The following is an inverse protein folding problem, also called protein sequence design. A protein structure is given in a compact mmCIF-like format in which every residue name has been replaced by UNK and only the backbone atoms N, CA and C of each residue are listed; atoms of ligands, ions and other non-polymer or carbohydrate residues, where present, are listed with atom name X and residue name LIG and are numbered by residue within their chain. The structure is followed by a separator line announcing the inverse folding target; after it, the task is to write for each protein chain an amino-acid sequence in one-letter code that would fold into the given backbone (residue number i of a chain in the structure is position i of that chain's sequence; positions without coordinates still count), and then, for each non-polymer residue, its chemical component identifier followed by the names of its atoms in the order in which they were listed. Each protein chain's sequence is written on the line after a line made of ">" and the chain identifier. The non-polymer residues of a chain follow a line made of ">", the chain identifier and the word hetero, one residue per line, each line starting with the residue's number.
data_IF_099708610375
#
_entry.id   IF_099708610375
#
_cell.length_a   1.000
_cell.length_b   1.000
_cell.length_c   1.000
_cell.angle_alpha   90.00
_cell.angle_beta   90.00
_cell.angle_gamma   90.00
#
_symmetry.space_group_name_H-M   'P 1'
#
loop_
_entity.id
_entity.type
_entity.pdbx_description
1 polymer ?
#
# COMPACT_ATOMS: atom_id res chain seq x y z
N UNK A 1 2.99 38.64 36.82
CA UNK A 1 4.43 38.56 36.47
C UNK A 1 5.60 38.30 37.66
N UNK A 2 6.91 37.44 37.21
CA UNK A 2 7.45 37.73 36.02
C UNK A 2 7.38 36.27 35.19
N UNK A 3 7.53 36.14 34.54
CA UNK A 3 8.47 36.55 33.08
C UNK A 3 9.42 34.87 32.94
N UNK A 4 8.73 34.62 31.20
CA UNK A 4 8.90 33.87 30.28
C UNK A 4 10.55 33.86 30.57
N UNK A 5 10.90 32.43 29.50
CA UNK A 5 12.45 31.92 28.97
C UNK A 5 12.08 30.98 27.96
N UNK A 6 11.60 31.70 26.74
CA UNK A 6 11.84 31.16 25.55
C UNK A 6 13.85 30.82 25.06
N UNK A 7 14.03 29.43 25.12
CA UNK A 7 14.97 29.59 24.41
C UNK A 7 15.10 29.16 22.47
N UNK A 8 15.63 30.18 22.19
CA UNK A 8 16.12 29.98 20.54
C UNK A 8 17.25 29.47 20.23
N UNK A 9 17.36 28.96 18.87
CA UNK A 9 17.98 28.35 18.12
C UNK A 9 19.89 28.78 17.94
N UNK A 10 20.60 28.14 18.36
CA UNK A 10 21.60 28.00 18.61
C UNK A 10 22.80 26.89 17.41
N UNK A 11 23.69 28.23 17.36
CA UNK A 11 24.46 27.08 15.67
C UNK A 11 24.54 26.21 14.52
N UNK A 12 24.59 27.41 13.29
CA UNK A 12 25.66 27.30 12.78
C UNK A 12 27.32 28.22 13.40
N UNK A 13 27.92 27.38 12.38
CA UNK A 13 28.70 27.72 11.26
C UNK A 13 29.45 26.60 10.66
N UNK A 14 30.22 26.00 9.35
CA UNK A 14 31.13 25.91 9.06
C UNK A 14 31.31 26.34 7.80
N UNK A 15 32.28 27.42 7.14
CA UNK A 15 32.37 27.73 5.44
C UNK A 15 33.21 26.50 4.96
N UNK A 16 32.30 26.50 3.65
CA UNK A 16 33.07 25.50 2.48
C UNK A 16 33.57 26.28 0.98
N UNK A 17 34.15 26.65 0.72
CA UNK A 17 35.24 27.45 -0.10
C UNK A 17 34.47 27.22 -1.09
N UNK A 18 34.09 27.58 -2.16
CA UNK A 18 34.21 27.49 -3.70
C UNK A 18 34.72 29.01 -4.16
N UNK A 19 35.68 28.78 -5.10
CA UNK A 19 36.64 29.44 -5.51
C UNK A 19 35.76 30.10 -6.95
N UNK A 20 35.86 31.24 -6.60
CA UNK A 20 35.38 32.46 -7.64
C UNK A 20 35.93 32.64 -9.32
N UNK A 21 35.35 32.28 -10.55
CA UNK A 21 35.51 31.98 -11.31
C UNK A 21 35.85 33.47 -12.30
N UNK A 22 37.01 34.06 -12.88
CA UNK A 22 36.71 35.00 -13.44
C UNK A 22 36.03 35.14 -15.10
N UNK A 23 35.50 35.91 -15.41
CA UNK A 23 34.97 36.03 -16.66
C UNK A 23 35.43 36.36 -17.59
N UNK A 24 34.65 36.05 -18.86
CA UNK A 24 34.87 35.46 -20.34
C UNK A 24 35.38 36.75 -21.43
N UNK A 25 36.25 36.72 -22.10
CA UNK A 25 36.90 37.54 -23.12
C UNK A 25 36.14 37.31 -24.11
N UNK A 26 35.96 37.94 -24.48
CA UNK A 26 35.71 38.72 -25.69
C UNK A 26 36.73 38.19 -27.69
N UNK A 27 36.53 37.33 -28.10
CA UNK A 27 37.34 37.22 -29.49
C UNK A 27 37.66 35.57 -30.10
N UNK A 28 37.03 35.55 -31.25
CA UNK A 28 36.90 36.13 -32.41
C UNK A 28 36.27 34.77 -33.23
N UNK A 29 35.56 34.80 -34.27
CA UNK A 29 34.63 33.72 -35.12
C UNK A 29 35.73 33.16 -36.42
N UNK A 30 35.76 32.27 -36.77
CA UNK A 30 36.53 32.04 -38.21
C UNK A 30 35.37 30.95 -38.75
N UNK A 31 35.68 30.78 -40.25
CA UNK A 31 34.66 30.34 -41.17
C UNK A 31 33.31 29.39 -41.32
N UNK A 32 32.34 29.33 -41.78
CA UNK A 32 31.37 28.01 -41.61
C UNK A 32 32.33 27.31 -43.30
N UNK A 33 32.11 25.99 -42.81
CA UNK A 33 32.77 24.77 -43.60
C UNK A 33 31.56 23.65 -43.50
N UNK A 34 30.36 23.77 -44.48
CA UNK A 34 29.28 23.16 -44.19
C UNK A 34 29.32 21.53 -44.96
N UNK A 35 29.57 20.86 -43.74
CA UNK A 35 29.00 19.47 -43.70
C UNK A 35 27.60 18.71 -43.22
N UNK A 36 27.00 18.46 -43.89
CA UNK A 36 25.76 17.59 -43.49
C UNK A 36 26.11 16.51 -42.59
N UNK A 37 25.71 16.00 -42.25
CA UNK A 37 25.32 14.88 -40.95
C UNK A 37 24.02 14.26 -41.09
N UNK A 38 23.40 13.36 -40.85
CA UNK A 38 22.09 13.20 -40.90
C UNK A 38 22.00 12.24 -39.39
N UNK A 39 20.42 12.43 -38.85
CA UNK A 39 20.03 11.40 -37.66
C UNK A 39 20.02 11.72 -36.20
N UNK A 40 19.55 11.52 -35.94
CA UNK A 40 18.99 10.62 -34.52
C UNK A 40 17.28 11.36 -33.78
N UNK A 41 16.55 10.56 -33.96
CA UNK A 41 15.11 10.54 -33.52
C UNK A 41 15.29 10.85 -32.46
N UNK A 42 15.00 12.26 -31.46
CA UNK A 42 14.43 12.52 -30.21
C UNK A 42 13.88 11.27 -28.94
N UNK A 43 15.26 10.49 -28.82
CA UNK A 43 14.67 9.19 -27.85
C UNK A 43 13.63 9.79 -26.70
N UNK A 44 12.94 9.50 -26.54
CA UNK A 44 11.89 9.53 -25.28
C UNK A 44 12.63 8.71 -24.20
N UNK A 45 12.92 9.96 -22.91
CA UNK A 45 13.87 9.86 -21.92
C UNK A 45 12.72 8.19 -21.08
N UNK A 46 13.88 7.01 -20.50
CA UNK A 46 13.76 6.17 -20.30
C UNK A 46 12.41 6.59 -18.80
N UNK A 47 11.37 6.56 -19.33
CA UNK A 47 10.33 6.30 -18.16
C UNK A 47 10.89 5.29 -16.85
N UNK A 48 11.61 6.38 -15.98
CA UNK A 48 12.06 5.41 -14.71
C UNK A 48 11.15 4.68 -14.56
N UNK A 49 10.89 3.03 -14.57
CA UNK A 49 9.33 2.53 -14.10
C UNK A 49 9.81 2.70 -12.38
N UNK A 50 8.53 3.66 -12.10
CA UNK A 50 7.83 4.28 -10.52
C UNK A 50 8.08 2.41 -10.23
N UNK A 51 8.91 2.44 -8.32
CA UNK A 51 8.81 1.77 -8.32
C UNK A 51 7.78 0.87 -7.54
N UNK A 52 7.31 -0.35 -7.81
CA UNK A 52 6.11 -1.38 -7.87
C UNK A 52 5.24 -0.94 -6.00
N UNK A 53 6.14 -0.09 -5.25
CA UNK A 53 5.35 0.06 -4.00
C UNK A 53 4.47 1.35 -3.87
N UNK A 54 4.02 1.93 -5.04
CA UNK A 54 3.45 3.24 -5.47
C UNK A 54 2.59 2.36 -5.75
N UNK A 55 2.66 1.37 -6.34
CA UNK A 55 1.12 1.29 -6.80
C UNK A 55 0.05 0.45 -5.61
N UNK A 56 0.78 -0.24 -5.22
CA UNK A 56 0.13 -1.18 -3.49
C UNK A 56 -0.26 -0.17 -2.89
N UNK A 57 0.49 1.35 -2.41
CA UNK A 57 0.14 2.46 -1.20
C UNK A 57 -1.28 3.17 -1.78
N UNK A 58 -1.43 3.23 -3.60
CA UNK A 58 -2.50 3.63 -4.00
C UNK A 58 -3.72 2.52 -4.07
N UNK A 59 -3.26 1.73 -4.33
CA UNK A 59 -4.59 0.48 -4.24
C UNK A 59 -5.37 0.79 -2.51
N UNK A 60 -4.17 0.82 -1.74
CA UNK A 60 -4.48 0.87 -0.29
C UNK A 60 -5.45 2.16 -0.29
N UNK A 61 -5.32 3.51 -0.31
CA UNK A 61 -6.00 3.93 -0.02
C UNK A 61 -7.10 4.42 -1.47
N UNK A 62 -7.06 4.02 -2.16
CA UNK A 62 -8.76 3.36 -3.04
C UNK A 62 -9.39 2.87 -2.12
N UNK A 63 -8.90 1.88 -1.70
CA UNK A 63 -9.68 0.20 -1.02
C UNK A 63 -10.50 0.76 0.19
N UNK A 64 -9.86 1.49 0.50
CA UNK A 64 -10.06 2.10 1.80
C UNK A 64 -11.15 3.36 2.08
N UNK A 65 -11.06 4.39 0.87
CA UNK A 65 -12.06 5.70 0.56
C UNK A 65 -12.88 4.99 0.09
N UNK A 66 -13.13 3.98 -0.73
CA UNK A 66 -14.81 3.35 -1.39
C UNK A 66 -14.75 2.10 -0.52
N UNK A 67 -15.39 1.60 1.07
CA UNK A 67 -15.49 0.78 1.72
C UNK A 67 -16.97 -0.03 0.74
N UNK A 68 -17.83 0.39 -0.14
CA UNK A 68 -18.61 -0.10 -0.70
C UNK A 68 -18.79 -1.00 -2.23
N UNK A 69 -16.90 -1.56 -2.43
CA UNK A 69 -16.56 -2.56 -3.12
C UNK A 69 -16.34 -3.57 -2.22
N UNK A 70 -17.97 -4.97 -2.44
CA UNK A 70 -17.70 -6.48 -2.11
C UNK A 70 -16.46 -6.39 -2.97
N UNK A 71 -15.10 -7.11 -1.85
CA UNK A 71 -13.73 -7.32 -2.96
C UNK A 71 -14.22 -8.64 -3.24
N UNK A 72 -15.28 -9.75 -2.77
CA UNK A 72 -15.12 -10.86 -3.54
C UNK A 72 -16.31 -11.01 -4.38
N UNK A 73 -16.20 -11.36 -5.69
CA UNK A 73 -17.14 -11.62 -6.06
C UNK A 73 -18.28 -12.14 -6.19
N UNK A 74 -19.81 -11.68 -5.79
CA UNK A 74 -21.46 -12.05 -5.32
C UNK A 74 -21.31 -13.92 -5.80
N UNK A 75 -21.13 -13.96 -7.30
CA UNK A 75 -21.74 -15.40 -7.72
C UNK A 75 -20.64 -16.40 -7.13
N UNK A 76 -19.38 -15.90 -6.75
CA UNK A 76 -18.35 -16.86 -6.41
C UNK A 76 -18.84 -17.15 -4.55
N UNK A 77 -19.16 -16.13 -3.97
CA UNK A 77 -19.19 -16.53 -2.75
C UNK A 77 -21.13 -17.04 -2.53
N UNK A 78 -21.42 -16.89 -3.42
CA UNK A 78 -23.13 -18.01 -3.13
C UNK A 78 -23.09 -19.03 -3.78
N UNK A 79 -21.95 -19.20 -4.61
CA UNK A 79 -21.20 -20.82 -4.60
C UNK A 79 -20.87 -21.36 -3.46
N UNK A 80 -19.72 -20.93 -2.68
CA UNK A 80 -19.45 -21.29 -1.26
C UNK A 80 -20.54 -21.06 -0.66
N UNK A 81 -21.30 -20.18 -0.18
CA UNK A 81 -22.28 -20.74 1.01
C UNK A 81 -23.07 -21.80 0.66
N UNK A 82 -23.24 -21.93 -0.41
CA UNK A 82 -24.37 -23.20 -1.26
C UNK A 82 -23.41 -23.94 -0.91
N UNK A 83 -22.12 -24.76 -1.14
CA UNK A 83 -21.27 -25.44 -0.61
C UNK A 83 -21.23 -25.84 0.51
N UNK A 84 -21.18 -25.22 1.52
CA UNK A 84 -21.28 -24.78 2.79
C UNK A 84 -22.46 -25.64 3.46
N UNK A 85 -23.80 -25.17 2.85
CA UNK A 85 -25.07 -25.37 2.89
C UNK A 85 -25.20 -26.89 3.00
N UNK A 86 -25.04 -27.13 1.85
CA UNK A 86 -25.05 -29.13 1.55
C UNK A 86 -24.12 -29.63 2.53
N UNK A 87 -23.19 -29.26 3.32
CA UNK A 87 -22.52 -30.08 4.00
C UNK A 87 -23.49 -30.07 5.28
N UNK A 88 -24.35 -28.92 5.85
CA UNK A 88 -25.55 -29.13 6.91
C UNK A 88 -26.47 -30.06 6.67
N UNK A 89 -27.09 -29.28 5.99
CA UNK A 89 -28.59 -29.53 5.33
C UNK A 89 -28.39 -30.68 3.96
N UNK A 90 -29.47 -31.96 4.14
CA UNK A 90 -29.89 -32.62 2.93
C UNK A 90 -30.38 -32.37 2.10
N UNK A 91 -31.81 -31.09 2.16
CA UNK A 91 -32.62 -30.53 1.59
C UNK A 91 -31.63 -28.98 0.85
N UNK A 92 -32.10 -28.84 0.08
CA UNK A 92 -31.43 -27.43 -0.28
C UNK A 92 -32.31 -26.56 0.26
N UNK A 93 -31.61 -25.19 0.81
CA UNK A 93 -32.29 -24.06 1.16
C UNK A 93 -32.41 -23.37 0.53
N UNK A 94 -33.42 -22.10 0.46
CA UNK A 94 -33.17 -21.32 -0.03
C UNK A 94 -32.99 -19.76 0.45
N UNK A 95 -32.04 -19.15 0.00
CA UNK A 95 -31.47 -17.39 0.44
C UNK A 95 -32.12 -16.78 -0.04
N UNK A 96 -32.37 -15.66 0.84
CA UNK A 96 -32.79 -14.42 0.28
C UNK A 96 -31.74 -13.57 -0.45
N UNK A 97 -31.88 -12.69 -1.14
CA UNK A 97 -31.20 -11.62 -1.92
C UNK A 97 -30.21 -10.54 -0.64
N UNK A 98 -31.05 -10.69 0.21
CA UNK A 98 -30.52 -9.17 0.96
C UNK A 98 -29.62 -10.05 2.23
N UNK A 99 -30.06 -11.53 2.50
CA UNK A 99 -29.04 -12.82 3.15
C UNK A 99 -27.94 -12.96 2.95
N UNK A 100 -27.54 -13.23 1.74
CA UNK A 100 -26.76 -13.43 0.69
C UNK A 100 -26.04 -12.30 0.31
N UNK A 101 -26.03 -10.85 0.69
CA UNK A 101 -25.23 -9.78 0.85
C UNK A 101 -24.58 -9.22 2.41
N UNK A 102 -25.74 -9.37 3.47
CA UNK A 102 -25.50 -9.37 4.88
C UNK A 102 -24.25 -10.44 4.81
N UNK A 103 -24.47 -11.59 4.92
CA UNK A 103 -23.39 -12.71 4.91
C UNK A 103 -22.17 -12.00 4.13
N UNK A 104 -22.04 -11.63 3.44
CA UNK A 104 -20.99 -11.49 2.55
C UNK A 104 -20.15 -10.07 3.24
N UNK A 105 -21.12 -8.95 3.69
CA UNK A 105 -20.69 -8.06 4.67
C UNK A 105 -19.91 -8.26 5.52
N UNK A 106 -20.67 -9.17 6.61
CA UNK A 106 -20.01 -9.41 7.83
C UNK A 106 -18.98 -10.42 8.11
N UNK A 107 -18.51 -11.07 6.43
CA UNK A 107 -17.66 -11.64 6.36
C UNK A 107 -16.43 -10.94 5.69
N UNK A 108 -16.26 -10.13 5.06
CA UNK A 108 -15.49 -9.54 4.41
C UNK A 108 -15.09 -8.22 5.40
N UNK A 109 -15.92 -7.95 6.20
CA UNK A 109 -15.78 -6.75 7.36
C UNK A 109 -14.77 -8.13 8.56
N UNK A 110 -15.09 -9.48 8.68
CA UNK A 110 -14.49 -10.14 9.65
C UNK A 110 -13.04 -10.04 9.32
N UNK A 111 -12.97 -10.32 8.18
CA UNK A 111 -11.34 -10.63 7.02
C UNK A 111 -10.65 -9.43 7.42
N UNK A 112 -11.42 -8.23 7.35
CA UNK A 112 -10.81 -6.86 7.16
C UNK A 112 -9.95 -6.51 8.39
N UNK A 113 -10.52 -7.03 9.59
CA UNK A 113 -10.29 -6.32 10.58
C UNK A 113 -8.96 -7.65 11.31
N UNK A 114 -9.29 -9.22 11.04
CA UNK A 114 -8.46 -10.32 10.82
C UNK A 114 -7.04 -9.05 10.15
N UNK A 115 -7.30 -8.82 9.11
CA UNK A 115 -5.88 -8.79 8.50
C UNK A 115 -5.19 -7.58 9.13
N UNK A 116 -6.47 -6.84 9.38
CA UNK A 116 -5.58 -5.29 10.47
C UNK A 116 -4.44 -6.02 11.72
N UNK A 117 -5.05 -6.93 12.08
CA UNK A 117 -4.64 -7.13 13.38
C UNK A 117 -3.23 -8.10 12.85
N UNK A 118 -3.43 -9.16 11.85
CA UNK A 118 -2.40 -9.74 11.64
C UNK A 118 -1.21 -8.91 10.73
N UNK A 119 -1.80 -7.91 10.21
CA UNK A 119 -0.28 -6.84 10.01
C UNK A 119 -0.05 -6.05 10.88
N UNK A 120 -0.40 -5.42 12.12
CA UNK A 120 0.22 -5.43 13.35
C UNK A 120 1.14 -6.55 13.75
N UNK A 121 0.91 -7.66 13.88
CA UNK A 121 1.68 -8.71 14.41
C UNK A 121 3.06 -8.77 13.56
N UNK A 122 2.58 -8.88 11.98
CA UNK A 122 3.44 -8.79 10.82
C UNK A 122 5.17 -7.30 11.63
N UNK A 123 4.31 -6.62 11.53
CA UNK A 123 5.24 -5.18 11.97
C UNK A 123 5.76 -5.50 13.43
N UNK A 124 5.12 -5.71 14.31
CA UNK A 124 5.93 -6.32 15.16
C UNK A 124 6.92 -7.34 15.30
N UNK A 125 7.19 -7.85 14.27
CA UNK A 125 8.29 -8.78 14.03
C UNK A 125 9.15 -8.26 12.79
N UNK A 126 9.30 -7.21 12.74
CA UNK A 126 9.87 -6.35 11.52
C UNK A 126 9.92 -6.45 9.93
N UNK A 127 8.89 -7.15 9.94
CA UNK A 127 8.47 -7.87 8.95
C UNK A 127 7.48 -7.28 8.06
N UNK A 128 7.07 -7.00 6.45
CA UNK A 128 6.02 -5.70 6.06
C UNK A 128 5.13 -6.89 5.01
N UNK A 129 5.80 -8.29 4.19
CA UNK A 129 4.68 -8.96 4.33
C UNK A 129 4.11 -10.08 4.86
N UNK A 130 2.99 -9.92 5.23
CA UNK A 130 1.63 -10.85 5.91
C UNK A 130 2.10 -12.39 5.69
N UNK A 131 2.30 -12.74 6.84
CA UNK A 131 2.28 -14.49 6.69
C UNK A 131 1.55 -15.04 7.64
N UNK A 132 1.26 -16.00 7.22
CA UNK A 132 -0.05 -17.16 7.96
C UNK A 132 0.24 -17.54 9.12
N UNK A 133 1.55 -16.93 9.89
CA UNK A 133 1.86 -17.40 11.36
C UNK A 133 1.23 -16.68 12.25
N UNK A 134 1.24 -14.57 11.31
CA UNK A 134 0.75 -14.10 12.26
C UNK A 134 -0.87 -13.84 11.86
N UNK A 135 -1.61 -14.60 11.09
CA UNK A 135 -2.81 -14.91 10.83
C UNK A 135 -3.39 -15.62 12.43
N UNK A 136 -2.54 -16.72 12.08
CA UNK A 136 -2.58 -17.77 13.70
C UNK A 136 -2.57 -17.44 15.22
N UNK A 137 -1.67 -16.55 14.76
CA UNK A 137 -1.24 -15.83 16.43
C UNK A 137 -2.14 -15.06 16.67
N UNK A 138 -2.66 -14.10 15.55
CA UNK A 138 -4.12 -13.64 16.12
C UNK A 138 -4.79 -14.23 16.08
N UNK A 139 -5.46 -15.17 15.12
CA UNK A 139 -6.66 -16.22 16.10
C UNK A 139 -6.64 -16.44 17.56
N UNK A 140 -5.09 -17.16 17.44
CA UNK A 140 -5.20 -17.62 18.94
C UNK A 140 -5.52 -16.79 20.48
N UNK A 141 -4.83 -15.61 19.66
CA UNK A 141 -5.67 -13.81 20.69
C UNK A 141 -6.43 -13.59 20.78
N UNK A 142 -7.18 -13.76 19.89
CA UNK A 142 -8.96 -13.30 19.18
C UNK A 142 -9.73 -14.17 19.85
N UNK A 143 -9.79 -15.32 20.32
CA UNK A 143 -10.18 -16.68 20.72
C UNK A 143 -10.60 -16.29 22.29
N UNK A 144 -11.56 -16.81 22.82
CA UNK A 144 -11.98 -16.81 23.76
C UNK A 144 -11.44 -17.92 24.58
N UNK A 145 -10.87 -18.17 25.58
CA UNK A 145 -10.24 -19.47 26.01
C UNK A 145 -10.94 -20.74 26.25
N UNK A 146 -12.76 -20.55 26.09
CA UNK A 146 -14.01 -21.41 26.04
C UNK A 146 -14.50 -22.19 24.87
N UNK A 147 -13.91 -21.71 23.74
CA UNK A 147 -14.16 -22.28 22.30
C UNK A 147 -13.01 -22.75 21.87
N UNK A 148 -12.74 -24.03 22.77
CA UNK A 148 -11.81 -24.75 22.23
C UNK A 148 -11.69 -24.82 20.82
N UNK A 149 -9.98 -24.70 20.15
CA UNK A 149 -9.76 -25.04 19.07
C UNK A 149 -9.35 -26.82 19.19
N UNK A 150 -9.81 -27.60 18.73
CA UNK A 150 -9.99 -29.22 18.00
C UNK A 150 -9.30 -28.78 17.54
N UNK A 151 -7.74 -29.57 17.88
CA UNK A 151 -6.46 -29.73 17.02
C UNK A 151 -6.81 -30.57 16.06
#
# INVERSE_FOLDING_TARGET
>A
MPRHRQLGPCLSPMRGIRRDRPPPGRSERPPREELAVAEAPRGEAPREARPARRGVDREIYRLQQSHNYLSIPKAAFARVVKDIQSSFAEEPLRFSTEALELLQAATEEYLMYLFADGYLATAHRRRVTLSSEDVRLVRRLRQPHCWGETR
#
